data_IF_249698325215
#
_entry.id   IF_249698325215
#
_cell.length_a   1.000
_cell.length_b   1.000
_cell.length_c   1.000
_cell.angle_alpha   90.00
_cell.angle_beta   90.00
_cell.angle_gamma   90.00
#
_symmetry.space_group_name_H-M   'P 1'
#
loop_
_entity.id
_entity.type
_entity.pdbx_description
1 polymer ?
#
# COMPACT_ATOMS: atom_id res chain seq x y z
N UNK A 1 14.24 -16.12 -1.92
CA UNK A 1 12.92 -15.50 -2.19
C UNK A 1 12.48 -14.82 -2.97
N UNK A 2 11.25 -14.75 -3.95
CA UNK A 2 11.41 -14.06 -5.19
C UNK A 2 10.92 -12.71 -4.39
N UNK A 3 11.85 -11.86 -4.60
CA UNK A 3 11.82 -10.32 -4.26
C UNK A 3 10.42 -9.88 -4.79
N UNK A 4 9.44 -9.20 -3.39
CA UNK A 4 8.04 -8.17 -4.51
C UNK A 4 8.48 -7.27 -4.38
N UNK A 5 8.56 -6.26 -5.32
CA UNK A 5 8.73 -5.00 -5.32
C UNK A 5 7.08 -4.29 -4.77
N UNK A 6 7.68 -3.29 -4.32
CA UNK A 6 6.11 -2.32 -3.54
C UNK A 6 6.79 -0.42 -4.12
N UNK A 7 5.82 -0.27 -5.20
CA UNK A 7 5.97 1.14 -5.51
C UNK A 7 5.36 2.48 -4.78
N UNK A 8 5.56 3.30 -3.93
CA UNK A 8 4.69 3.98 -3.64
C UNK A 8 4.56 5.35 -3.51
N UNK A 9 3.72 6.42 -3.49
CA UNK A 9 3.43 7.18 -3.99
C UNK A 9 4.38 8.52 -3.37
N UNK A 10 4.97 8.21 -2.08
CA UNK A 10 5.76 9.27 -1.44
C UNK A 10 7.17 9.13 -1.94
N UNK A 11 7.60 7.97 -2.58
CA UNK A 11 9.18 7.84 -3.39
C UNK A 11 9.08 7.65 -5.18
N UNK A 12 10.06 8.80 -5.56
CA UNK A 12 9.52 8.58 -7.42
C UNK A 12 10.69 7.49 -7.56
N UNK A 13 10.02 6.41 -8.35
CA UNK A 13 10.64 5.26 -8.63
C UNK A 13 11.72 5.72 -9.33
N UNK A 14 12.86 5.35 -9.63
CA UNK A 14 14.02 4.88 -10.67
C UNK A 14 13.67 3.70 -11.95
N UNK A 15 13.01 4.30 -12.74
CA UNK A 15 12.25 3.05 -13.58
C UNK A 15 13.63 2.07 -14.27
N UNK A 16 14.11 2.53 -14.37
CA UNK A 16 16.00 1.72 -14.91
C UNK A 16 16.04 0.63 -13.83
N UNK A 17 16.19 1.37 -12.64
CA UNK A 17 16.54 0.20 -11.50
C UNK A 17 15.74 -0.56 -11.38
N UNK A 18 14.22 -0.36 -11.01
CA UNK A 18 13.22 -1.04 -10.71
C UNK A 18 12.84 -2.52 -11.59
N UNK A 19 13.30 -1.89 -13.07
CA UNK A 19 13.55 -2.73 -14.57
C UNK A 19 14.47 -3.93 -14.06
N UNK A 20 16.22 -3.56 -13.83
CA UNK A 20 16.94 -4.31 -13.21
C UNK A 20 16.51 -4.99 -11.99
N UNK A 21 15.59 -4.51 -11.05
CA UNK A 21 15.92 -5.49 -9.90
C UNK A 21 14.46 -6.39 -10.50
N UNK A 22 13.46 -6.27 -11.33
CA UNK A 22 12.50 -6.70 -11.87
C UNK A 22 12.91 -8.43 -12.72
N UNK A 23 14.13 -7.65 -13.10
CA UNK A 23 14.94 -8.66 -14.55
C UNK A 23 15.71 -10.09 -13.73
N UNK A 24 16.83 -9.26 -12.72
CA UNK A 24 17.36 -9.90 -11.60
C UNK A 24 16.56 -10.96 -11.05
N UNK A 25 15.43 -10.53 -10.13
CA UNK A 25 14.45 -11.04 -9.81
C UNK A 25 14.11 -12.28 -10.06
N UNK A 26 13.37 -11.95 -11.44
CA UNK A 26 12.70 -13.28 -12.49
C UNK A 26 13.94 -14.21 -12.94
N UNK A 27 15.30 -13.85 -13.01
CA UNK A 27 16.24 -14.78 -13.13
C UNK A 27 16.90 -15.49 -11.72
N UNK A 28 16.57 -14.76 -10.50
CA UNK A 28 17.08 -15.78 -9.50
C UNK A 28 15.72 -16.54 -8.77
N UNK A 29 14.64 -16.52 -9.52
CA UNK A 29 13.42 -17.34 -9.37
C UNK A 29 13.29 -18.39 -10.20
N UNK A 30 13.21 -20.07 -9.43
CA UNK A 30 13.27 -21.06 -10.17
C UNK A 30 11.75 -20.71 -11.00
N UNK A 31 11.07 -19.84 -10.56
CA UNK A 31 9.63 -20.31 -11.74
C UNK A 31 9.32 -19.50 -12.36
N UNK A 32 10.98 -18.39 -12.44
CA UNK A 32 10.94 -17.44 -13.93
C UNK A 32 9.98 -16.45 -14.54
N UNK A 33 9.87 -15.77 -12.59
CA UNK A 33 8.97 -14.18 -12.54
C UNK A 33 9.31 -13.35 -11.64
N UNK A 34 8.65 -12.50 -11.58
CA UNK A 34 9.23 -11.08 -10.64
C UNK A 34 7.89 -10.72 -10.46
N UNK A 35 7.77 -9.91 -9.31
CA UNK A 35 6.45 -9.17 -8.83
C UNK A 35 6.44 -7.98 -8.89
N UNK A 36 5.59 -6.97 -8.85
CA UNK A 36 5.83 -5.87 -8.72
C UNK A 36 4.31 -4.63 -7.86
N UNK A 37 3.74 -4.36 -6.94
CA UNK A 37 2.69 -4.12 -6.58
C UNK A 37 2.64 -2.42 -6.83
N UNK A 38 2.16 -1.62 -7.27
CA UNK A 38 2.11 -0.51 -7.54
C UNK A 38 1.13 0.29 -6.77
N UNK A 39 1.10 1.73 -5.97
CA UNK A 39 -0.01 2.16 -6.32
C UNK A 39 -0.63 2.98 -7.08
N UNK A 40 -1.43 3.80 -7.09
CA UNK A 40 -2.28 4.77 -8.03
C UNK A 40 -1.39 5.88 -8.35
N UNK A 41 -0.76 6.43 -6.64
CA UNK A 41 0.12 7.42 -7.33
C UNK A 41 1.56 7.40 -6.90
N UNK A 42 2.28 5.91 -8.17
CA UNK A 42 3.18 5.78 -8.43
C UNK A 42 3.42 6.77 -9.23
N UNK A 43 4.86 7.54 -8.84
CA UNK A 43 5.73 8.40 -10.11
C UNK A 43 6.83 7.88 -10.32
N UNK A 44 7.34 8.04 -11.91
CA UNK A 44 8.92 7.64 -12.35
C UNK A 44 9.25 9.18 -13.31
N UNK A 45 10.81 9.70 -13.40
CA UNK A 45 10.84 10.43 -14.24
C UNK A 45 10.39 10.27 -15.55
N UNK A 46 9.58 11.22 -15.95
CA UNK A 46 9.58 11.60 -17.11
C UNK A 46 7.86 10.93 -17.16
N UNK A 47 7.01 9.90 -15.89
CA UNK A 47 5.61 10.16 -16.38
C UNK A 47 4.71 11.22 -15.74
N UNK A 48 3.88 10.79 -16.65
CA UNK A 48 2.60 11.81 -16.11
C UNK A 48 1.52 11.09 -16.37
N UNK A 49 1.28 11.36 -15.05
CA UNK A 49 -0.46 10.72 -14.89
C UNK A 49 -1.85 11.19 -15.78
N UNK A 50 -2.30 10.09 -16.14
CA UNK A 50 -3.44 10.57 -17.54
C UNK A 50 -4.73 9.88 -16.79
N UNK A 51 -5.00 11.08 -16.50
CA UNK A 51 -6.91 11.04 -16.37
C UNK A 51 -7.91 10.62 -17.95
N UNK A 52 -8.70 10.19 -17.67
CA UNK A 52 -9.69 10.54 -18.18
C UNK A 52 -11.07 9.71 -17.94
N UNK A 53 -11.97 9.93 -18.71
CA UNK A 53 -13.49 10.37 -18.55
C UNK A 53 -14.06 11.52 -17.92
N UNK A 54 -15.21 11.65 -17.50
CA UNK A 54 -16.14 12.76 -16.64
C UNK A 54 -15.44 12.80 -15.47
N UNK A 55 -15.55 14.10 -15.06
CA UNK A 55 -15.52 14.15 -13.13
C UNK A 55 -16.39 13.45 -12.99
N UNK A 56 -16.44 12.69 -11.46
CA UNK A 56 -17.68 12.84 -10.88
C UNK A 56 -17.88 13.78 -9.60
N UNK A 57 -19.24 13.46 -8.87
CA UNK A 57 -19.77 14.51 -8.16
C UNK A 57 -18.93 15.19 -7.68
N UNK A 58 -17.42 14.15 -6.68
CA UNK A 58 -16.65 15.30 -6.27
C UNK A 58 -15.79 16.48 -7.10
N UNK A 59 -15.09 16.02 -8.15
CA UNK A 59 -14.67 17.15 -9.66
C UNK A 59 -13.16 15.32 -9.49
N UNK A 60 -13.01 14.09 -9.07
CA UNK A 60 -12.16 13.48 -9.54
C UNK A 60 -12.54 12.48 -10.98
N UNK A 61 -11.79 12.44 -11.24
CA UNK A 61 -11.66 11.98 -12.88
C UNK A 61 -10.70 10.79 -12.57
N UNK A 62 -10.97 9.30 -13.73
CA UNK A 62 -10.56 8.25 -13.38
C UNK A 62 -9.08 8.33 -13.86
N UNK A 63 -8.21 7.75 -13.15
CA UNK A 63 -6.84 7.73 -13.51
C UNK A 63 -6.44 6.35 -14.18
N UNK A 64 -5.83 6.72 -15.07
CA UNK A 64 -5.20 5.27 -16.16
C UNK A 64 -4.13 4.23 -15.09
N UNK A 65 -4.56 3.53 -15.18
CA UNK A 65 -3.42 2.16 -14.34
C UNK A 65 -2.07 2.31 -14.68
N UNK A 66 -1.27 2.41 -13.35
CA UNK A 66 -0.08 3.11 -13.56
C UNK A 66 0.86 2.09 -14.07
N UNK A 67 -0.21 0.70 -13.71
CA UNK A 67 0.69 -0.83 -13.90
C UNK A 67 0.90 -1.36 -15.38
N UNK A 68 -0.42 -0.23 -15.58
CA UNK A 68 -0.27 -0.77 -17.91
C UNK A 68 0.54 0.37 -18.09
N UNK A 69 1.39 1.46 -18.10
CA UNK A 69 1.87 2.29 -18.56
C UNK A 69 3.66 1.55 -17.73
N UNK A 70 3.94 1.32 -16.83
CA UNK A 70 5.26 0.35 -16.44
C UNK A 70 5.03 -1.14 -17.24
N UNK A 71 4.18 -1.60 -17.53
CA UNK A 71 4.06 -2.70 -18.42
C UNK A 71 4.45 -2.21 -19.69
N UNK A 72 4.68 -1.35 -20.25
CA UNK A 72 4.73 -0.28 -21.87
C UNK A 72 6.20 -0.27 -21.61
N UNK A 73 6.61 -0.31 -20.28
CA UNK A 73 8.24 0.64 -20.20
C UNK A 73 9.03 -0.62 -20.07
N UNK A 74 8.87 -1.79 -19.30
CA UNK A 74 9.08 -3.24 -18.82
C UNK A 74 9.43 -3.41 -20.41
N UNK A 75 8.30 -3.53 -21.35
CA UNK A 75 8.71 -4.04 -23.00
C UNK A 75 9.14 -3.56 -23.58
N UNK A 76 9.56 -2.38 -23.38
CA UNK A 76 10.23 -1.39 -24.53
C UNK A 76 11.53 -1.62 -24.03
N UNK A 77 12.05 -1.84 -22.87
CA UNK A 77 13.36 -1.51 -22.29
C UNK A 77 14.01 -3.13 -22.44
N UNK A 78 13.44 -4.46 -22.26
CA UNK A 78 13.71 -5.11 -22.22
C UNK A 78 13.40 -6.61 -23.17
N UNK A 79 11.95 -6.25 -23.68
CA UNK A 79 11.27 -7.56 -24.71
C UNK A 79 10.51 -7.88 -23.76
N UNK A 80 10.59 -8.20 -22.68
CA UNK A 80 9.65 -9.43 -21.67
C UNK A 80 8.70 -8.43 -21.82
N UNK A 81 7.40 -9.62 -21.38
CA UNK A 81 5.93 -9.41 -21.30
C UNK A 81 5.71 -9.34 -19.72
N UNK A 82 4.92 -8.39 -19.45
CA UNK A 82 4.14 -8.62 -18.06
C UNK A 82 2.51 -8.70 -18.17
N UNK A 83 1.63 -8.77 -16.51
CA UNK A 83 0.42 -9.00 -16.95
C UNK A 83 0.24 -8.03 -15.62
N UNK A 84 -0.90 -7.30 -16.35
CA UNK A 84 -1.20 -6.68 -15.15
C UNK A 84 -2.85 -6.88 -14.79
N UNK A 85 -3.02 -6.63 -13.05
CA UNK A 85 -4.03 -6.75 -12.91
C UNK A 85 -4.10 -6.02 -11.58
N UNK A 86 -5.71 -5.17 -11.58
CA UNK A 86 -6.39 -4.60 -10.63
C UNK A 86 -6.50 -4.74 -9.48
N UNK A 87 -5.94 -4.76 -8.32
CA UNK A 87 -6.24 -5.70 -6.93
C UNK A 87 -7.48 -5.17 -6.35
N UNK A 88 -7.82 -3.95 -6.97
CA UNK A 88 -8.68 -2.58 -6.20
C UNK A 88 -9.90 -3.19 -5.05
N UNK A 89 -10.88 -4.51 -6.13
CA UNK A 89 -11.70 -4.93 -5.26
C UNK A 89 -11.68 -6.31 -4.31
N UNK A 90 -10.55 -6.54 -5.00
CA UNK A 90 -9.63 -7.83 -4.63
C UNK A 90 -9.25 -8.00 -2.95
N UNK A 91 -8.94 -6.55 -2.88
CA UNK A 91 -8.36 -6.42 -1.42
C UNK A 91 -9.12 -6.24 -0.24
N UNK A 92 -10.34 -6.20 -0.50
CA UNK A 92 -11.44 -5.44 0.02
C UNK A 92 -12.74 -7.06 0.16
N UNK A 93 -12.50 -7.55 -0.75
CA UNK A 93 -13.50 -8.91 -0.75
C UNK A 93 -13.10 -10.00 -0.18
N UNK A 94 -13.95 -10.88 -0.01
CA UNK A 94 -13.71 -12.24 0.61
C UNK A 94 -13.92 -12.14 2.46
N UNK A 95 -14.53 -13.09 3.13
CA UNK A 95 -15.09 -13.00 4.67
C UNK A 95 -13.67 -12.83 5.33
N UNK A 96 -13.86 -12.16 6.30
CA UNK A 96 -13.01 -11.73 7.26
C UNK A 96 -12.31 -13.52 8.11
N UNK A 97 -11.31 -12.86 8.46
CA UNK A 97 -10.69 -13.78 9.45
C UNK A 97 -11.28 -13.55 10.73
N UNK A 98 -9.97 -14.42 11.26
CA UNK A 98 -10.39 -14.49 12.72
C UNK A 98 -9.35 -12.77 13.55
N UNK A 99 -8.53 -12.87 12.74
CA UNK A 99 -7.83 -11.13 13.47
C UNK A 99 -8.85 -10.01 12.74
N UNK A 100 -9.24 -10.21 11.55
CA UNK A 100 -10.32 -8.97 10.91
C UNK A 100 -11.52 -8.99 12.35
N UNK A 101 -12.28 -10.01 12.66
CA UNK A 101 -13.43 -10.59 13.73
C UNK A 101 -13.26 -9.76 15.01
N UNK A 102 -11.37 -10.06 15.51
CA UNK A 102 -11.49 -9.84 16.92
C UNK A 102 -11.16 -8.31 16.63
N UNK A 103 -10.48 -7.76 15.69
CA UNK A 103 -10.53 -5.97 16.00
C UNK A 103 -11.58 -5.27 15.94
N UNK A 104 -12.51 -5.98 14.92
CA UNK A 104 -13.78 -5.26 14.96
C UNK A 104 -15.13 -5.25 16.09
N UNK A 105 -15.04 -6.74 16.63
CA UNK A 105 -15.64 -6.78 18.00
C UNK A 105 -14.99 -5.77 19.07
N UNK A 106 -13.45 -5.46 18.90
CA UNK A 106 -13.04 -5.18 19.87
C UNK A 106 -13.08 -3.58 19.76
N UNK A 107 -12.94 -2.84 18.64
CA UNK A 107 -13.61 -1.59 18.22
C UNK A 107 -14.91 -1.62 18.30
N UNK A 108 -15.94 -2.16 18.34
CA UNK A 108 -17.44 -2.39 18.48
C UNK A 108 -17.49 -1.90 19.86
N UNK A 109 -17.15 -2.97 21.07
CA UNK A 109 -17.15 -2.93 22.66
C UNK A 109 -16.75 -1.27 22.83
N UNK A 110 -15.24 -0.91 22.39
CA UNK A 110 -14.74 0.37 22.73
C UNK A 110 -15.73 1.45 22.55
N UNK A 111 -16.05 1.42 21.07
CA UNK A 111 -17.50 2.64 20.50
C UNK A 111 -18.62 2.48 21.78
N UNK A 112 -18.91 1.43 22.15
CA UNK A 112 -20.54 0.96 23.31
C UNK A 112 -19.83 2.07 24.08
N UNK A 113 -18.73 1.30 24.82
CA UNK A 113 -17.90 2.12 26.38
C UNK A 113 -17.97 3.76 26.03
N UNK A 114 -17.60 4.46 25.16
CA UNK A 114 -17.39 5.53 24.79
C UNK A 114 -18.90 6.48 24.88
N UNK A 115 -20.30 5.76 24.39
CA UNK A 115 -20.86 6.63 24.15
C UNK A 115 -21.96 6.46 25.51
N UNK A 116 -21.33 5.28 26.32
CA UNK A 116 -22.02 5.07 27.37
C UNK A 116 -21.55 6.54 28.43
N UNK A 117 -20.12 6.30 27.97
CA UNK A 117 -19.54 7.59 28.79
C UNK A 117 -19.81 9.00 28.37
N UNK A 118 -20.59 9.08 27.22
CA UNK A 118 -20.96 10.71 27.16
C UNK A 118 -19.62 10.74 26.14
N UNK A 119 -18.65 10.28 25.81
CA UNK A 119 -17.13 10.65 24.30
C UNK A 119 -17.45 10.77 23.57
N UNK A 120 -17.21 12.00 23.03
CA UNK A 120 -17.17 12.42 21.42
C UNK A 120 -15.77 12.87 21.04
N UNK A 121 -15.78 12.72 19.54
CA UNK A 121 -14.67 13.36 18.86
C UNK A 121 -13.81 12.74 18.80
N UNK A 122 -13.95 11.16 19.28
CA UNK A 122 -12.71 10.08 19.49
C UNK A 122 -13.13 9.06 18.16
N UNK A 123 -12.34 8.27 17.63
CA UNK A 123 -12.44 6.76 16.49
C UNK A 123 -11.61 6.00 17.80
N UNK A 124 -11.27 4.86 17.44
CA UNK A 124 -11.10 3.32 18.08
C UNK A 124 -9.86 3.10 16.87
N UNK A 125 -8.45 2.72 17.23
CA UNK A 125 -7.73 2.70 16.98
C UNK A 125 -6.46 2.19 17.47
N UNK A 126 -5.70 1.13 16.65
CA UNK A 126 -4.67 0.27 17.22
C UNK A 126 -3.53 1.44 16.79
N UNK A 127 -3.14 1.89 18.46
CA UNK A 127 -1.72 3.14 18.34
C UNK A 127 -0.83 2.32 19.51
N UNK A 128 0.41 1.95 18.60
CA UNK A 128 1.38 1.19 18.74
C UNK A 128 1.44 -0.28 19.41
N UNK A 129 0.46 -0.77 18.72
CA UNK A 129 0.30 -2.26 18.89
C UNK A 129 -0.81 -2.58 20.07
N UNK A 130 -1.66 -1.36 20.36
CA UNK A 130 -2.38 -1.74 21.86
C UNK A 130 -3.93 -0.61 20.73
N UNK A 131 -5.13 -1.51 21.34
CA UNK A 131 -6.22 -0.86 21.88
C UNK A 131 -6.41 0.01 22.16
N UNK A 132 -6.74 1.93 21.29
CA UNK A 132 -6.93 3.30 21.86
C UNK A 132 -8.43 3.43 21.49
N UNK A 133 -8.55 4.62 22.34
CA UNK A 133 -9.25 5.93 21.51
C UNK A 133 -8.65 7.25 21.36
N UNK A 134 -8.56 7.08 20.09
CA UNK A 134 -7.77 8.55 19.44
C UNK A 134 -8.50 9.73 19.05
N UNK A 135 -8.50 10.77 19.24
CA UNK A 135 -8.92 12.15 18.86
C UNK A 135 -9.06 11.60 17.30
N UNK A 136 -10.42 12.30 16.59
CA UNK A 136 -10.36 12.09 14.67
C UNK A 136 -9.36 13.09 14.67
N UNK A 137 -8.55 12.59 13.41
CA UNK A 137 -7.48 13.33 13.10
C UNK A 137 -8.12 13.99 12.43
N UNK A 138 -7.69 15.58 12.09
CA UNK A 138 -7.81 16.70 11.78
C UNK A 138 -7.75 16.64 9.88
N UNK A 139 -9.00 16.39 9.05
CA UNK A 139 -9.20 15.98 7.55
C UNK A 139 -8.06 17.76 6.90
N UNK A 140 -8.17 18.64 7.04
CA UNK A 140 -7.09 19.28 6.77
C UNK A 140 -5.50 18.82 6.33
N UNK A 141 -5.48 18.09 7.47
CA UNK A 141 -4.12 17.49 7.34
C UNK A 141 -3.64 16.37 6.22
N UNK A 142 -4.34 15.91 5.61
CA UNK A 142 -4.34 15.08 4.57
C UNK A 142 -4.27 13.98 4.92
N UNK A 143 -4.33 12.68 3.82
CA UNK A 143 -4.00 11.33 4.20
C UNK A 143 -2.39 11.32 4.88
N UNK A 144 -2.66 10.07 5.61
CA UNK A 144 -1.30 9.90 6.25
C UNK A 144 -0.22 9.24 5.02
N UNK A 145 0.89 9.84 5.23
CA UNK A 145 1.83 8.97 4.62
C UNK A 145 2.97 8.12 5.44
N UNK A 146 3.73 7.49 4.14
CA UNK A 146 4.76 6.73 4.80
C UNK A 146 5.91 7.19 4.92
N UNK A 147 6.29 7.21 5.97
CA UNK A 147 8.02 7.80 6.15
C UNK A 147 8.88 6.93 5.28
N UNK A 148 9.00 7.06 4.63
CA UNK A 148 10.62 6.74 3.51
C UNK A 148 11.61 6.54 4.20
N UNK A 149 11.77 7.36 5.24
CA UNK A 149 13.41 6.93 5.92
C UNK A 149 13.44 5.69 6.68
N UNK A 150 12.13 5.11 7.57
CA UNK A 150 12.35 4.52 8.51
C UNK A 150 11.60 3.61 8.30
N UNK A 151 10.47 3.68 7.08
CA UNK A 151 9.50 1.90 6.67
C UNK A 151 9.82 1.88 5.29
N UNK A 152 10.20 2.75 4.50
CA UNK A 152 10.77 2.20 2.74
C UNK A 152 12.14 1.81 2.64
N UNK A 153 12.67 0.58 1.83
CA UNK A 153 13.97 0.42 1.64
C UNK A 153 13.94 1.17 0.03
N UNK A 154 14.61 2.12 0.01
CA UNK A 154 14.65 2.48 -1.62
C UNK A 154 15.36 1.82 -2.52
N UNK A 155 16.44 1.49 -2.44
CA UNK A 155 17.25 0.45 -3.14
C UNK A 155 16.66 -1.03 -3.33
N UNK A 156 15.70 -1.25 -2.52
CA UNK A 156 14.89 -2.53 -3.21
C UNK A 156 13.59 -2.19 -3.17
N UNK A 157 12.90 -1.26 -3.09
CA UNK A 157 11.88 -0.96 -3.11
C UNK A 157 10.47 -2.00 -3.05
N UNK A 158 11.05 -2.11 -1.58
CA UNK A 158 10.19 -2.63 -0.51
C UNK A 158 10.24 -2.27 1.38
N UNK A 159 9.13 -2.49 1.75
CA UNK A 159 9.08 -2.36 3.10
C UNK A 159 10.50 -2.83 3.58
N UNK A 160 10.50 -1.59 5.06
CA UNK A 160 11.33 -1.83 5.80
C UNK A 160 10.81 -3.04 7.20
N UNK A 161 10.93 -4.11 6.93
CA UNK A 161 10.32 -4.61 8.71
C UNK A 161 11.22 -5.17 9.67
N UNK A 162 11.49 -4.35 10.87
CA UNK A 162 12.14 -4.35 12.09
C UNK A 162 11.11 -5.88 12.64
N UNK A 163 11.44 -6.89 12.34
CA UNK A 163 11.04 -8.07 13.12
C UNK A 163 11.52 -8.23 14.51
N UNK A 164 10.63 -8.31 15.26
CA UNK A 164 11.30 -9.03 16.84
C UNK A 164 10.23 -10.36 16.79
N UNK A 165 10.75 -11.33 16.65
CA UNK A 165 10.76 -12.33 16.81
C UNK A 165 9.61 -12.60 17.63
N UNK A 166 8.56 -13.41 17.15
CA UNK A 166 7.55 -13.47 18.30
C UNK A 166 6.19 -12.88 18.55
N UNK A 167 6.36 -11.00 17.75
CA UNK A 167 5.34 -10.71 17.99
C UNK A 167 4.67 -10.72 16.74
N UNK A 168 2.89 -11.05 16.21
CA UNK A 168 2.41 -10.87 15.51
C UNK A 168 2.78 -9.14 14.51
N UNK A 169 2.69 -9.21 13.56
CA UNK A 169 3.36 -7.85 12.50
C UNK A 169 2.29 -6.40 13.02
N UNK A 170 1.66 -7.12 12.82
CA UNK A 170 0.25 -6.04 13.69
C UNK A 170 0.56 -4.97 15.20
N UNK A 171 1.63 -5.86 15.82
CA UNK A 171 1.70 -5.33 17.10
C UNK A 171 3.12 -4.87 17.11
N UNK A 172 4.25 -5.27 16.41
CA UNK A 172 5.12 -4.63 16.09
C UNK A 172 5.39 -2.83 15.74
N UNK A 173 6.19 -2.40 16.32
CA UNK A 173 6.28 -1.01 15.73
C UNK A 173 6.78 -0.77 14.61
N UNK A 174 6.89 -0.03 13.29
CA UNK A 174 7.32 -0.05 12.54
C UNK A 174 8.66 0.82 12.88
#
# INVERSE_FOLDING_TARGET
MTGLRCCIPEYKVDLAHLIDLLISDKRENPSNYSLAILSEGTEWQGYTLKEYGEADAFGHRKKMSVAEDLREEIRRATGEEAVVSDLTYDLRSGSPDFVDRLVAFTFAGMAMDALEESKSGLMTAINEGRYAMVPIPDSNLGPRKVDVASMYDTERYCPRHDHKTGLPFFLTRP
#
